data_IF_149820960208
#
_entry.id   IF_149820960208
#
_cell.length_a   1.000
_cell.length_b   1.000
_cell.length_c   1.000
_cell.angle_alpha   90.00
_cell.angle_beta   90.00
_cell.angle_gamma   90.00
#
_symmetry.space_group_name_H-M   'P 1'
#
loop_
_entity.id
_entity.type
_entity.pdbx_description
1 polymer ?
#
# COMPACT_ATOMS: atom_id res chain seq x y z
N UNK A 1 -11.35 -24.29 15.43
CA UNK A 1 -12.86 -23.40 14.31
C UNK A 1 -12.92 -22.05 15.51
N UNK A 2 -12.40 -20.88 15.74
CA UNK A 2 -12.92 -19.92 16.59
C UNK A 2 -13.49 -19.41 15.33
N UNK A 3 -15.02 -19.42 15.46
CA UNK A 3 -15.56 -18.78 14.20
C UNK A 3 -15.59 -17.46 15.07
N UNK A 4 -16.24 -16.30 14.00
CA UNK A 4 -15.57 -14.99 13.87
C UNK A 4 -17.27 -14.13 14.31
N UNK A 5 -17.30 -14.87 15.71
CA UNK A 5 -18.64 -14.64 16.70
C UNK A 5 -18.02 -12.88 17.39
N UNK A 6 -16.88 -12.42 17.49
CA UNK A 6 -16.67 -11.36 17.75
C UNK A 6 -16.38 -10.09 17.00
N UNK A 7 -16.07 -10.18 15.59
CA UNK A 7 -16.24 -9.04 14.64
C UNK A 7 -17.58 -8.98 13.67
N UNK A 8 -18.44 -7.78 13.56
CA UNK A 8 -19.31 -7.02 13.05
C UNK A 8 -19.01 -7.68 11.54
N UNK A 9 -18.22 -6.80 11.14
CA UNK A 9 -17.93 -6.60 9.23
C UNK A 9 -17.47 -7.61 8.84
N UNK A 10 -15.85 -8.17 9.44
CA UNK A 10 -14.72 -9.04 8.95
C UNK A 10 -15.34 -10.37 9.30
N UNK A 11 -16.09 -10.83 9.74
CA UNK A 11 -16.90 -11.94 10.02
C UNK A 11 -17.24 -12.49 8.63
N UNK A 12 -17.89 -12.08 7.50
CA UNK A 12 -18.84 -11.14 6.49
C UNK A 12 -18.21 -10.89 5.53
N UNK A 13 -16.98 -10.91 5.65
CA UNK A 13 -15.68 -10.87 4.57
C UNK A 13 -14.84 -11.64 4.14
N UNK A 14 -15.07 -12.58 3.17
CA UNK A 14 -14.38 -13.58 2.90
C UNK A 14 -13.65 -13.83 1.56
N UNK A 15 -13.51 -13.08 0.97
CA UNK A 15 -13.04 -12.32 -0.58
C UNK A 15 -12.88 -11.02 -0.95
N UNK A 16 -12.59 -10.59 -1.64
CA UNK A 16 -12.90 -8.99 -2.11
C UNK A 16 -14.25 -8.89 -2.57
N UNK A 17 -14.89 -9.39 -3.45
CA UNK A 17 -15.91 -9.50 -3.91
C UNK A 17 -16.72 -9.51 -2.54
N UNK A 18 -17.61 -10.16 -1.30
CA UNK A 18 -17.96 -9.54 -0.14
C UNK A 18 -17.20 -8.00 0.19
N UNK A 19 -16.24 -7.69 0.22
CA UNK A 19 -15.69 -6.62 0.65
C UNK A 19 -16.54 -5.38 -0.47
N UNK A 20 -16.56 -5.77 -1.70
CA UNK A 20 -17.04 -4.48 -2.55
C UNK A 20 -18.45 -4.82 -2.39
N UNK A 21 -19.28 -5.88 -1.87
CA UNK A 21 -20.66 -5.59 -1.48
C UNK A 21 -20.89 -4.82 -0.22
N UNK A 22 -19.99 -4.19 0.51
CA UNK A 22 -20.28 -3.57 1.85
C UNK A 22 -20.42 -1.82 1.21
N UNK A 23 -21.25 -1.47 2.09
CA UNK A 23 -21.38 0.04 1.75
C UNK A 23 -20.39 0.85 2.23
N UNK A 24 -19.64 2.09 1.76
CA UNK A 24 -18.19 2.82 1.85
C UNK A 24 -18.43 3.60 3.17
N UNK A 25 -19.18 3.68 4.08
CA UNK A 25 -20.20 3.92 5.55
C UNK A 25 -20.09 3.01 6.18
N UNK A 26 -19.30 1.86 5.79
CA UNK A 26 -19.45 0.89 6.81
C UNK A 26 -17.60 0.32 6.62
N UNK A 27 -16.82 0.82 5.80
CA UNK A 27 -15.73 0.13 5.86
C UNK A 27 -14.58 0.93 7.08
N UNK A 28 -15.09 1.79 7.65
CA UNK A 28 -14.06 2.46 8.60
C UNK A 28 -14.53 1.26 9.85
N UNK A 29 -15.55 0.83 10.19
CA UNK A 29 -15.73 0.19 11.17
C UNK A 29 -15.19 -1.75 10.28
N UNK A 30 -15.14 -1.75 9.75
CA UNK A 30 -14.26 -2.72 9.17
C UNK A 30 -13.24 -2.35 9.52
N UNK A 31 -12.64 -2.09 9.28
CA UNK A 31 -11.11 -1.09 9.37
C UNK A 31 -10.50 -1.35 10.73
N UNK A 32 -12.00 -1.55 11.85
CA UNK A 32 -11.85 -1.27 13.65
C UNK A 32 -11.75 -2.72 13.60
N UNK A 33 -12.59 -3.45 13.06
CA UNK A 33 -12.98 -4.96 13.28
C UNK A 33 -11.14 -6.02 12.92
N UNK A 34 -10.74 -5.34 11.04
CA UNK A 34 -9.43 -6.13 10.75
C UNK A 34 -8.39 -5.37 11.50
N UNK A 35 -8.31 -4.91 12.37
CA UNK A 35 -7.05 -3.69 13.14
C UNK A 35 -6.85 -5.20 14.70
N UNK A 36 -7.90 -5.04 15.01
CA UNK A 36 -8.43 -5.49 16.23
C UNK A 36 -8.02 -7.35 15.99
N UNK A 37 -8.45 -7.92 15.00
CA UNK A 37 -8.38 -8.82 14.60
C UNK A 37 -6.52 -9.49 14.57
N UNK A 38 -5.97 -8.37 13.91
CA UNK A 38 -4.54 -8.61 13.18
C UNK A 38 -3.74 -8.48 14.62
N UNK A 39 -4.08 -7.52 15.76
CA UNK A 39 -3.43 -7.57 17.22
C UNK A 39 -3.86 -8.51 17.79
N UNK A 40 -4.99 -9.02 17.80
CA UNK A 40 -5.27 -10.60 18.98
C UNK A 40 -4.38 -11.39 17.67
N UNK A 41 -4.04 -11.45 16.96
CA UNK A 41 -3.71 -12.76 16.33
C UNK A 41 -2.01 -12.54 16.29
N UNK A 42 -1.56 -11.74 15.60
CA UNK A 42 -0.11 -11.34 15.48
C UNK A 42 0.50 -11.13 17.04
N UNK A 43 -0.32 -10.78 17.92
CA UNK A 43 0.18 -10.12 19.11
C UNK A 43 0.43 -11.75 19.87
N UNK A 44 -0.28 -13.29 19.51
CA UNK A 44 -0.07 -14.33 19.55
C UNK A 44 1.51 -15.25 19.22
N UNK A 45 1.46 -14.73 17.89
CA UNK A 45 1.90 -15.41 16.94
C UNK A 45 3.33 -14.87 16.26
N UNK A 46 3.56 -13.54 16.71
CA UNK A 46 4.49 -12.88 16.23
C UNK A 46 4.43 -12.34 14.31
N UNK A 47 5.35 -11.61 13.87
CA UNK A 47 5.15 -11.25 12.57
C UNK A 47 5.42 -9.72 12.62
N UNK A 48 5.14 -9.36 11.30
CA UNK A 48 5.61 -7.37 10.76
C UNK A 48 4.37 -7.00 11.45
N UNK A 49 4.04 -6.72 12.84
CA UNK A 49 3.35 -6.55 13.44
C UNK A 49 2.66 -5.12 12.85
N UNK A 50 3.82 -4.16 13.45
CA UNK A 50 3.42 -2.42 13.30
C UNK A 50 3.46 -2.14 11.73
N UNK A 51 3.84 -2.73 10.92
CA UNK A 51 3.72 -2.28 9.40
C UNK A 51 2.46 -2.79 9.05
N UNK A 52 1.85 -3.71 9.36
CA UNK A 52 0.68 -4.24 8.78
C UNK A 52 -0.72 -3.36 9.19
N UNK A 53 -0.51 -2.98 10.87
CA UNK A 53 -1.32 -2.16 11.24
C UNK A 53 -1.15 -0.89 11.14
N UNK A 54 -0.10 -0.47 9.96
CA UNK A 54 -0.23 0.99 9.39
C UNK A 54 -0.97 0.97 7.95
N UNK A 55 -0.95 -0.04 7.15
CA UNK A 55 -1.86 -0.34 5.67
C UNK A 55 -3.18 -0.89 5.77
N UNK A 56 -3.77 -1.10 7.40
CA UNK A 56 -5.19 -1.66 7.11
C UNK A 56 -6.25 -1.13 5.92
N UNK A 57 -6.48 0.42 6.18
CA UNK A 57 -7.60 1.16 5.75
C UNK A 57 -6.89 1.56 3.96
N UNK A 58 -5.44 1.16 4.02
CA UNK A 58 -5.14 1.74 2.68
C UNK A 58 -5.32 -0.35 1.59
N UNK A 59 -5.23 -1.23 2.60
CA UNK A 59 -5.54 -2.16 2.39
C UNK A 59 -7.34 -2.75 1.92
N UNK A 60 -7.90 -2.08 2.48
CA UNK A 60 -9.66 -1.91 2.43
C UNK A 60 -9.79 -1.26 1.57
N UNK A 61 -9.35 -0.32 1.20
CA UNK A 61 -9.66 0.97 -0.01
C UNK A 61 -8.87 0.28 -1.57
N UNK A 62 -7.97 -0.13 -1.50
CA UNK A 62 -7.66 -1.13 -2.46
C UNK A 62 -8.27 -2.23 -2.90
N UNK A 63 -8.51 -3.23 -2.01
CA UNK A 63 -9.91 -4.64 -2.52
C UNK A 63 -10.65 -3.43 -2.73
N UNK A 64 -10.96 -2.79 -2.29
CA UNK A 64 -12.42 -2.30 -2.66
C UNK A 64 -12.78 -1.48 -3.88
N UNK A 65 -11.81 -1.00 -4.18
CA UNK A 65 -12.20 -0.25 -5.95
C UNK A 65 -11.08 -0.94 -6.73
N UNK A 66 -9.97 -1.73 -6.37
CA UNK A 66 -9.58 -2.63 -7.42
C UNK A 66 -10.56 -4.37 -7.72
N UNK A 67 -10.96 -4.60 -8.97
CA UNK A 67 -11.48 -5.99 -9.41
C UNK A 67 -10.44 -7.30 -9.44
N UNK A 68 -9.94 -7.18 -8.49
CA UNK A 68 -8.57 -8.30 -7.88
C UNK A 68 -9.70 -10.12 -7.90
N UNK A 69 -8.76 -10.91 -8.22
CA UNK A 69 -7.63 -11.04 -8.72
C UNK A 69 -7.31 -10.51 -10.69
N UNK A 70 -8.41 -9.77 -11.07
CA UNK A 70 -8.34 -9.59 -12.54
C UNK A 70 -7.40 -8.15 -12.31
N UNK A 71 -7.51 -6.96 -11.38
CA UNK A 71 -6.73 -6.12 -11.70
C UNK A 71 -5.53 -6.61 -10.71
N UNK A 72 -4.17 -6.52 -11.15
CA UNK A 72 -3.01 -6.86 -11.04
C UNK A 72 -2.61 -5.54 -9.27
N UNK A 73 -2.78 -6.40 -8.06
CA UNK A 73 -1.99 -5.56 -6.80
C UNK A 73 -0.86 -6.31 -6.40
N UNK A 74 0.29 -5.60 -6.85
CA UNK A 74 1.61 -6.26 -5.87
C UNK A 74 2.25 -5.57 -4.70
N UNK A 75 2.66 -6.33 -3.59
CA UNK A 75 3.27 -5.69 -2.65
C UNK A 75 4.59 -5.64 -2.62
N UNK A 76 5.17 -4.57 -2.56
CA UNK A 76 6.87 -4.37 -2.55
C UNK A 76 7.14 -5.67 -0.49
N UNK A 77 8.18 -6.05 -1.10
CA UNK A 77 8.72 -7.01 0.13
C UNK A 77 7.83 -8.05 0.44
N UNK A 78 6.26 -7.58 1.09
CA UNK A 78 4.72 -8.07 1.23
C UNK A 78 4.91 -8.15 3.14
N UNK A 79 5.89 -7.42 3.46
CA UNK A 79 5.60 -8.00 5.13
C UNK A 79 4.65 -7.30 5.67
N UNK A 80 4.03 -5.65 4.95
CA UNK A 80 2.98 -5.40 4.91
C UNK A 80 1.45 -6.08 4.43
N UNK A 81 1.67 -7.28 4.15
CA UNK A 81 0.34 -7.94 3.51
C UNK A 81 -0.61 -8.68 3.81
N UNK A 82 -0.61 -8.66 5.46
CA UNK A 82 -1.37 -9.49 6.36
C UNK A 82 -2.92 -8.99 6.11
N UNK A 83 -3.02 -7.76 6.33
CA UNK A 83 -4.74 -7.55 5.76
C UNK A 83 -5.11 -7.90 4.67
N UNK A 84 -4.27 -8.04 3.35
CA UNK A 84 -4.29 -9.00 1.84
C UNK A 84 -4.77 -10.20 2.08
N UNK A 85 -4.14 -10.99 2.73
CA UNK A 85 -4.24 -12.29 2.94
C UNK A 85 -5.93 -12.46 3.83
N UNK A 86 -5.96 -11.48 4.80
CA UNK A 86 -7.04 -11.80 5.79
C UNK A 86 -8.38 -11.76 4.79
N UNK A 87 -7.96 -10.26 4.05
CA UNK A 87 -9.17 -9.86 3.14
C UNK A 87 -9.39 -10.87 1.76
N UNK A 88 -8.28 -11.86 1.44
CA UNK A 88 -8.56 -12.60 0.35
C UNK A 88 -8.11 -14.20 0.46
N UNK A 89 -9.40 -14.38 1.86
CA UNK A 89 -9.58 -15.59 2.31
C UNK A 89 -8.83 -16.66 3.23
N UNK A 90 -7.90 -15.98 3.82
CA UNK A 90 -7.29 -16.52 4.40
C UNK A 90 -6.90 -16.45 6.10
N UNK A 91 -8.23 -15.53 6.25
CA UNK A 91 -8.04 -15.21 7.88
C UNK A 91 -7.79 -16.73 8.87
N UNK A 92 -8.84 -17.17 8.35
CA UNK A 92 -9.19 -18.67 9.30
C UNK A 92 -7.62 -19.12 9.60
N UNK A 93 -6.61 -19.25 8.58
CA UNK A 93 -5.33 -19.65 8.81
C UNK A 93 -3.97 -18.67 9.28
N UNK A 94 -4.50 -17.85 9.15
CA UNK A 94 -3.49 -16.46 9.63
C UNK A 94 -2.60 -16.97 10.85
N UNK A 95 -2.94 -17.47 11.93
CA UNK A 95 -2.26 -18.19 13.09
C UNK A 95 -1.39 -18.91 12.49
N UNK A 96 -1.26 -19.47 11.18
CA UNK A 96 0.06 -20.57 11.07
C UNK A 96 1.14 -19.63 10.06
N UNK A 97 0.68 -18.28 9.79
CA UNK A 97 1.81 -17.39 9.01
C UNK A 97 3.16 -17.87 9.76
N UNK A 98 3.97 -17.99 9.22
CA UNK A 98 5.57 -18.32 9.11
C UNK A 98 5.82 -19.17 9.95
N UNK A 99 5.11 -20.00 9.48
CA UNK A 99 5.17 -21.53 10.57
C UNK A 99 5.41 -22.45 9.28
N UNK A 100 6.11 -23.73 9.28
CA UNK A 100 6.57 -24.69 8.59
C UNK A 100 4.74 -25.27 8.12
N UNK A 101 4.46 -25.60 6.79
CA UNK A 101 3.17 -25.53 5.85
C UNK A 101 2.13 -24.79 6.22
N UNK A 102 2.04 -23.36 7.07
CA UNK A 102 1.72 -22.77 7.32
C UNK A 102 1.86 -21.21 6.37
N UNK A 103 0.88 -20.32 6.60
CA UNK A 103 0.73 -19.56 5.23
C UNK A 103 2.84 -18.52 5.16
N UNK A 104 2.55 -18.67 4.25
CA UNK A 104 4.02 -17.64 3.65
C UNK A 104 4.13 -16.15 4.35
N UNK A 105 5.01 -16.15 4.96
CA UNK A 105 5.72 -14.57 5.53
C UNK A 105 5.11 -13.51 4.62
N UNK A 106 5.34 -13.45 3.00
CA UNK A 106 4.91 -12.77 2.05
C UNK A 106 3.86 -12.92 1.18
N UNK A 107 3.51 -12.56 -0.09
CA UNK A 107 2.81 -12.77 -0.70
C UNK A 107 3.44 -13.91 -2.12
N UNK A 108 2.84 -15.26 -2.37
CA UNK A 108 3.17 -16.26 -3.12
C UNK A 108 1.99 -16.41 -3.92
N UNK A 109 2.61 -16.86 -5.37
CA UNK A 109 1.57 -16.73 -6.37
C UNK A 109 1.18 -18.57 -5.85
N UNK A 110 1.74 -19.12 -5.25
CA UNK A 110 1.17 -21.08 -5.06
C UNK A 110 0.34 -20.70 -3.57
N UNK A 111 -0.22 -19.83 -2.96
CA UNK A 111 -0.74 -19.99 -2.03
C UNK A 111 -2.15 -19.14 -2.15
N UNK A 112 -2.29 -18.15 -3.00
CA UNK A 112 -3.56 -17.76 -3.50
C UNK A 112 -3.49 -16.74 -5.03
N UNK A 113 -4.39 -17.14 -5.88
CA UNK A 113 -4.94 -16.40 -6.72
C UNK A 113 -4.87 -15.13 -6.82
N UNK A 114 -4.79 -14.48 -5.14
CA UNK A 114 -4.90 -12.92 -5.63
C UNK A 114 -3.32 -12.28 -4.92
N UNK A 115 -2.49 -13.09 -4.96
CA UNK A 115 -0.69 -12.75 -4.00
C UNK A 115 -0.55 -13.03 -5.96
N UNK A 116 -0.93 -11.20 -6.94
CA UNK A 116 -0.12 -11.51 -8.62
C UNK A 116 1.20 -11.65 -8.40
N UNK A 117 2.31 -11.13 -7.40
CA UNK A 117 3.49 -11.49 -7.37
C UNK A 117 4.01 -12.44 -6.01
N UNK A 118 5.37 -13.37 -6.68
CA UNK A 118 5.90 -14.15 -5.05
C UNK A 118 7.04 -12.45 -4.71
N UNK A 119 6.83 -12.09 -3.96
CA UNK A 119 7.55 -11.35 -2.90
C UNK A 119 8.29 -11.76 -1.93
N UNK A 120 9.11 -10.72 -1.56
CA UNK A 120 10.02 -11.03 -0.25
C UNK A 120 11.08 -10.13 -0.42
N UNK A 121 12.00 -9.68 -1.51
CA UNK A 121 13.27 -9.07 -2.04
C UNK A 121 12.44 -7.14 -2.04
N UNK A 122 13.03 -6.45 -1.65
CA UNK A 122 12.61 -5.21 -1.59
C UNK A 122 12.68 -4.15 -2.77
N UNK A 123 11.98 -2.96 -3.45
CA UNK A 123 12.08 -2.57 -4.38
C UNK A 123 11.75 -3.33 -6.12
N UNK A 124 11.20 -4.70 -5.77
CA UNK A 124 11.19 -5.47 -7.07
C UNK A 124 9.41 -4.94 -7.40
N UNK A 125 8.67 -3.82 -6.56
CA UNK A 125 7.54 -4.67 -7.28
C UNK A 125 7.04 -3.18 -8.08
N UNK A 126 7.80 -1.93 -8.45
CA UNK A 126 7.33 -1.34 -9.62
C UNK A 126 7.97 -1.68 -11.07
N UNK A 127 9.24 -2.56 -11.14
CA UNK A 127 9.30 -3.53 -12.07
C UNK A 127 8.41 -4.25 -12.50
N UNK A 128 8.21 -5.20 -11.58
CA UNK A 128 7.34 -6.30 -11.68
C UNK A 128 5.54 -6.03 -12.63
N UNK A 129 5.01 -4.13 -12.01
CA UNK A 129 3.93 -3.88 -12.13
C UNK A 129 4.38 -2.91 -13.48
N UNK A 130 5.33 -3.09 -13.88
CA UNK A 130 5.56 -2.22 -15.11
C UNK A 130 5.57 -3.54 -16.39
N UNK A 131 6.65 -4.38 -16.29
CA UNK A 131 6.24 -6.02 -16.47
C UNK A 131 4.93 -6.35 -16.67
N UNK A 132 4.22 -6.90 -15.85
CA UNK A 132 2.52 -6.85 -15.90
C UNK A 132 1.93 -5.83 -17.27
N UNK A 133 1.92 -4.71 -16.68
CA UNK A 133 1.30 -3.90 -17.46
C UNK A 133 1.58 -3.65 -19.00
N UNK A 134 2.55 -3.81 -19.82
CA UNK A 134 3.64 -4.17 -20.93
C UNK A 134 2.75 -5.44 -21.38
N UNK A 135 2.71 -6.59 -20.54
CA UNK A 135 2.29 -7.23 -20.94
C UNK A 135 0.68 -7.30 -21.37
N UNK A 136 -0.59 -7.08 -20.53
CA UNK A 136 -2.04 -6.42 -20.80
C UNK A 136 -1.42 -5.91 -22.02
N UNK A 137 -0.81 -4.83 -22.29
CA UNK A 137 -0.74 -3.94 -23.44
C UNK A 137 -0.37 -4.87 -25.11
N UNK A 138 0.82 -5.73 -24.76
CA UNK A 138 0.97 -6.48 -25.80
C UNK A 138 -0.22 -7.53 -26.09
N UNK A 139 -1.08 -7.91 -24.95
CA UNK A 139 -2.01 -9.00 -25.07
C UNK A 139 -3.45 -8.26 -26.04
N UNK A 140 -2.80 -6.73 -26.09
CA UNK A 140 -4.13 -5.98 -26.96
C UNK A 140 -5.66 -5.66 -26.05
N UNK A 141 -5.13 -5.63 -24.52
CA UNK A 141 -6.32 -5.80 -23.18
C UNK A 141 -5.99 -4.55 -22.37
N UNK A 142 -5.18 -3.58 -23.34
CA UNK A 142 -4.79 -2.42 -22.70
C UNK A 142 -6.05 -1.32 -22.18
N UNK A 143 -6.82 -1.01 -20.55
CA UNK A 143 -7.70 -0.70 -20.35
C UNK A 143 -8.58 -1.24 -19.18
N UNK A 144 -8.78 -2.90 -19.84
CA UNK A 144 -9.20 -3.82 -19.14
C UNK A 144 -9.18 -4.16 -17.91
N UNK A 145 -7.79 -4.25 -17.54
CA UNK A 145 -7.40 -4.21 -16.37
C UNK A 145 -6.29 -3.48 -15.71
N UNK A 146 -6.13 -3.37 -14.61
CA UNK A 146 -5.67 -2.29 -14.03
C UNK A 146 -4.00 -2.93 -12.84
N UNK A 147 -2.87 -2.28 -12.73
CA UNK A 147 -1.95 -2.47 -12.49
C UNK A 147 -1.70 -1.31 -11.49
N UNK A 148 -1.44 -1.74 -10.27
CA UNK A 148 -1.24 -1.52 -8.59
C UNK A 148 0.12 -2.17 -8.20
N UNK A 149 0.71 -1.16 -7.63
CA UNK A 149 2.17 -2.08 -6.87
C UNK A 149 2.04 -0.94 -5.41
N UNK A 150 2.38 -1.55 -4.14
CA UNK A 150 2.42 -0.64 -3.28
C UNK A 150 3.92 -0.70 -2.96
N UNK A 151 4.68 0.32 -2.71
CA UNK A 151 6.21 0.36 -2.42
C UNK A 151 6.10 1.39 -1.15
N UNK A 152 7.08 0.81 0.37
CA UNK A 152 7.69 1.57 1.47
C UNK A 152 8.53 2.53 1.18
N UNK A 153 8.50 3.86 1.96
CA UNK A 153 9.94 4.79 2.02
C UNK A 153 10.75 3.71 2.22
N UNK A 154 11.27 2.80 2.86
CA UNK A 154 12.69 2.34 2.72
C UNK A 154 12.78 1.87 0.83
N UNK A 155 11.62 0.80 0.95
CA UNK A 155 11.64 -0.07 -0.78
C UNK A 155 12.22 1.07 -1.67
N UNK A 156 11.61 2.32 -1.53
CA UNK A 156 11.53 3.57 -2.69
C UNK A 156 13.40 3.78 -2.36
N UNK A 157 13.79 4.22 -1.74
CA UNK A 157 15.19 4.39 -1.55
C UNK A 157 16.27 3.75 -2.44
N UNK A 158 15.72 2.51 -2.77
CA UNK A 158 17.10 1.48 -3.10
C UNK A 158 17.55 2.03 -4.69
N UNK A 159 17.97 1.50 -5.40
CA UNK A 159 18.58 1.78 -6.60
C UNK A 159 17.52 0.76 -7.64
N UNK A 160 17.13 -0.24 -7.41
CA UNK A 160 16.28 -1.20 -8.14
C UNK A 160 14.79 -0.39 -8.35
N UNK A 161 14.39 0.51 -7.25
CA UNK A 161 12.78 1.46 -7.19
C UNK A 161 12.98 2.59 -8.16
N UNK A 162 14.57 3.44 -8.48
CA UNK A 162 15.02 4.24 -8.88
C UNK A 162 15.14 3.82 -10.65
N UNK A 163 15.60 2.78 -11.01
CA UNK A 163 15.70 2.34 -12.19
C UNK A 163 14.12 2.00 -12.96
N UNK A 164 13.30 1.49 -11.61
CA UNK A 164 12.29 1.32 -12.01
C UNK A 164 11.33 2.56 -12.54
N UNK A 165 11.42 3.36 -11.63
CA UNK A 165 11.00 4.60 -12.07
C UNK A 165 10.94 5.27 -13.29
N UNK A 166 12.59 5.39 -13.65
CA UNK A 166 13.00 6.05 -14.74
C UNK A 166 12.84 5.14 -16.24
N UNK A 167 12.33 3.49 -16.20
CA UNK A 167 11.70 3.10 -16.92
C UNK A 167 10.28 2.89 -17.25
N UNK A 168 9.54 3.38 -15.85
CA UNK A 168 7.81 3.52 -16.60
C UNK A 168 7.97 4.66 -16.53
N UNK A 169 8.28 5.68 -16.05
CA UNK A 169 8.35 7.09 -17.30
C UNK A 169 8.55 7.22 -18.66
N UNK A 170 9.93 6.28 -18.53
CA UNK A 170 10.26 6.16 -20.25
C UNK A 170 9.47 5.43 -21.09
N UNK A 171 8.99 4.36 -20.43
CA UNK A 171 7.92 3.73 -21.45
C UNK A 171 6.20 3.89 -21.46
N UNK A 172 6.19 4.76 -20.77
CA UNK A 172 4.59 5.71 -20.36
C UNK A 172 3.48 4.47 -20.09
N UNK A 173 4.18 3.29 -19.47
CA UNK A 173 2.98 2.39 -19.24
C UNK A 173 2.02 2.92 -18.00
N UNK A 174 1.06 2.03 -18.01
CA UNK A 174 -0.27 2.35 -16.77
C UNK A 174 0.14 1.71 -15.80
N UNK A 175 0.77 2.07 -14.90
CA UNK A 175 0.63 1.54 -13.34
C UNK A 175 0.32 2.69 -12.33
N UNK A 176 -0.35 2.11 -11.45
CA UNK A 176 -0.74 2.92 -10.63
C UNK A 176 1.02 3.02 -9.22
N UNK A 177 1.71 3.63 -8.90
CA UNK A 177 2.67 3.34 -7.81
C UNK A 177 2.02 3.76 -6.01
N UNK A 178 1.54 3.24 -5.50
CA UNK A 178 1.36 3.76 -4.34
C UNK A 178 2.40 3.78 -3.39
N UNK A 179 3.11 4.86 -3.01
CA UNK A 179 3.82 5.14 -2.04
C UNK A 179 3.44 5.15 -0.51
N UNK A 180 3.79 4.32 0.10
CA UNK A 180 3.34 4.16 1.75
C UNK A 180 4.45 4.73 2.36
N UNK A 181 4.32 5.99 2.80
CA UNK A 181 5.42 6.14 3.58
C UNK A 181 4.79 7.07 5.18
N UNK A 182 5.83 6.61 5.92
CA UNK A 182 5.26 6.38 7.19
C UNK A 182 7.30 7.20 8.16
N UNK A 183 7.83 7.32 7.18
CA UNK A 183 9.08 7.51 7.68
C UNK A 183 9.92 6.76 8.63
N UNK A 184 9.77 5.41 8.04
CA UNK A 184 10.40 4.52 9.30
C UNK A 184 10.20 3.18 8.44
N UNK A 185 11.40 3.26 7.89
CA UNK A 185 12.18 1.68 7.34
C UNK A 185 11.95 0.40 8.38
N UNK A 186 13.58 0.26 8.95
CA UNK A 186 13.51 -0.58 10.04
C UNK A 186 13.80 0.56 11.24
N UNK A 187 14.82 1.50 10.91
CA UNK A 187 14.48 2.84 11.31
C UNK A 187 14.31 4.15 10.93
N UNK A 188 13.89 5.73 11.13
CA UNK A 188 13.84 6.41 10.50
C UNK A 188 14.74 6.31 9.09
N UNK A 189 13.99 7.06 8.24
CA UNK A 189 14.48 6.96 7.33
C UNK A 189 15.77 8.56 7.00
N UNK A 190 16.52 7.91 5.58
CA UNK A 190 17.70 8.95 6.11
C UNK A 190 18.18 9.25 4.54
N UNK A 191 18.76 10.47 3.94
CA UNK A 191 19.51 10.57 2.66
C UNK A 191 18.30 11.45 1.93
N UNK A 192 18.80 12.29 0.46
CA UNK A 192 18.37 12.76 -0.23
C UNK A 192 16.72 12.64 -0.35
N UNK A 193 16.61 11.34 -0.91
CA UNK A 193 15.14 11.10 -1.17
C UNK A 193 14.50 11.64 0.05
N UNK A 194 14.05 11.21 1.14
CA UNK A 194 13.79 11.69 2.26
C UNK A 194 13.51 13.27 2.72
N UNK A 195 14.82 13.95 1.98
CA UNK A 195 14.80 15.15 2.33
C UNK A 195 14.08 16.05 1.35
N UNK A 196 13.92 15.32 0.17
CA UNK A 196 12.96 15.60 -1.41
C UNK A 196 11.28 15.60 -1.03
N UNK A 197 11.09 13.75 -0.22
CA UNK A 197 9.62 13.51 -0.03
C UNK A 197 9.53 14.85 1.40
N UNK A 198 10.05 15.13 2.29
CA UNK A 198 9.58 16.07 3.27
C UNK A 198 9.60 17.65 2.47
N UNK A 199 10.40 18.12 1.53
CA UNK A 199 10.05 19.66 1.10
C UNK A 199 8.87 19.81 0.31
N UNK A 200 8.36 18.41 -0.89
CA UNK A 200 7.00 18.11 -1.66
C UNK A 200 6.36 18.10 -0.73
N UNK A 201 6.03 17.31 0.30
CA UNK A 201 5.01 17.49 1.39
C UNK A 201 4.78 18.70 1.77
N UNK A 202 6.11 19.08 2.44
CA UNK A 202 5.19 20.56 3.31
C UNK A 202 5.04 21.81 2.52
N UNK A 203 4.98 21.64 1.08
CA UNK A 203 4.48 22.47 0.10
C UNK A 203 3.10 22.56 -0.68
N UNK A 204 2.67 20.40 -0.39
CA UNK A 204 1.44 20.47 -0.58
C UNK A 204 -0.14 21.08 0.35
N UNK A 205 -0.63 21.58 -0.96
CA UNK A 205 -1.92 22.25 -0.20
C UNK A 205 -2.48 21.13 1.10
N UNK A 206 -2.80 19.94 0.72
CA UNK A 206 -3.50 18.91 1.66
C UNK A 206 -2.61 18.39 2.64
N UNK A 207 -1.15 18.72 3.27
CA UNK A 207 -0.49 18.42 3.63
C UNK A 207 -1.00 18.75 5.24
N UNK A 208 -2.12 19.41 5.49
CA UNK A 208 -2.63 20.23 6.79
C UNK A 208 -3.33 18.57 7.48
N UNK A 209 -3.85 17.85 6.18
CA UNK A 209 -4.67 16.79 6.52
C UNK A 209 -4.13 15.27 6.66
N UNK A 210 -2.72 15.65 6.86
CA UNK A 210 -2.36 14.14 6.68
C UNK A 210 -2.18 13.68 8.77
N UNK A 211 -1.65 12.54 8.96
CA UNK A 211 -1.71 12.43 10.41
C UNK A 211 -0.40 13.20 11.29
N UNK A 212 -0.83 13.79 12.07
CA UNK A 212 0.01 14.84 13.08
C UNK A 212 1.61 13.76 13.19
N UNK A 213 1.52 12.57 13.76
CA UNK A 213 2.91 11.90 13.62
C UNK A 213 3.70 12.04 12.34
N UNK A 214 2.88 11.58 11.31
CA UNK A 214 3.93 11.69 10.11
C UNK A 214 3.91 13.24 9.96
N UNK A 215 3.44 14.16 10.08
CA UNK A 215 3.82 15.81 9.59
C UNK A 215 5.12 16.26 10.57
N UNK A 216 4.98 15.73 12.01
CA UNK A 216 6.07 15.62 12.99
C UNK A 216 7.53 14.99 12.28
N UNK A 217 7.17 14.08 11.49
CA UNK A 217 8.46 13.13 10.91
C UNK A 217 8.71 14.28 9.75
N UNK A 218 8.06 14.43 8.59
CA UNK A 218 8.85 14.99 7.47
C UNK A 218 8.38 16.15 7.96
N UNK A 219 9.05 17.11 9.36
CA UNK A 219 9.67 18.04 9.14
C UNK A 219 10.50 18.46 8.51
N UNK A 220 10.94 19.68 7.44
CA UNK A 220 11.99 19.38 6.50
C UNK A 220 13.51 20.06 7.67
N UNK A 221 14.31 19.50 7.95
CA UNK A 221 15.53 20.24 8.41
C UNK A 221 16.41 21.31 7.55
N UNK A 222 15.68 21.81 6.36
CA UNK A 222 16.53 22.91 5.46
C UNK A 222 15.60 23.44 4.94
N UNK A 223 15.85 25.04 4.85
CA UNK A 223 14.65 25.68 4.22
C UNK A 223 14.88 25.75 2.63
N UNK A 224 13.40 25.86 2.00
CA UNK A 224 13.21 24.96 0.95
C UNK A 224 13.62 26.13 -0.07
N UNK A 225 14.28 25.69 -0.95
CA UNK A 225 14.11 26.23 -2.58
C UNK A 225 13.55 26.56 -3.29
N UNK A 226 12.97 27.47 -3.78
CA UNK A 226 11.78 27.63 -5.03
C UNK A 226 12.04 26.79 -6.46
N UNK A 227 13.14 26.30 -6.36
CA UNK A 227 13.29 25.89 -7.68
C UNK A 227 13.74 24.10 -7.93
N UNK A 228 13.21 22.90 -6.30
CA UNK A 228 13.28 22.40 -6.22
C UNK A 228 11.70 21.60 -7.23
N UNK A 229 12.17 21.45 -8.68
CA UNK A 229 10.90 20.35 -9.00
C UNK A 229 11.30 18.73 -7.91
N UNK A 230 10.04 18.20 -8.58
CA UNK A 230 9.06 16.91 -8.43
C UNK A 230 10.13 16.19 -9.19
N UNK A 231 11.05 15.20 -8.04
CA UNK A 231 11.41 14.33 -8.77
C UNK A 231 10.67 13.46 -9.58
N UNK A 232 10.02 12.62 -9.17
CA UNK A 232 8.88 11.68 -10.07
C UNK A 232 8.31 12.42 -10.88
N UNK A 233 7.85 13.44 -11.60
CA UNK A 233 7.34 14.56 -12.55
C UNK A 233 8.77 14.72 -13.47
N UNK A 234 9.50 14.85 -13.09
CA UNK A 234 10.95 14.82 -13.50
C UNK A 234 11.48 13.51 -14.57
N UNK A 235 10.78 12.32 -14.10
CA UNK A 235 10.85 11.55 -14.24
C UNK A 235 9.81 11.18 -15.29
N UNK A 236 8.67 11.62 -15.72
CA UNK A 236 7.54 11.72 -16.19
C UNK A 236 6.44 10.51 -15.42
N UNK A 237 6.73 10.68 -14.08
CA UNK A 237 5.46 9.85 -13.42
C UNK A 237 4.80 10.91 -12.80
N UNK A 238 3.65 11.30 -13.11
CA UNK A 238 2.77 11.95 -11.97
C UNK A 238 2.57 11.88 -10.32
N UNK A 239 2.80 12.66 -10.02
CA UNK A 239 2.82 12.23 -8.95
C UNK A 239 1.57 13.18 -8.37
N UNK A 240 0.35 12.50 -7.19
CA UNK A 240 -0.54 12.80 -6.64
C UNK A 240 -0.53 12.78 -4.95
N UNK A 241 -1.16 12.94 -4.53
CA UNK A 241 -1.42 13.31 -3.01
C UNK A 241 -0.47 14.68 -2.51
N UNK A 242 0.47 14.27 -0.63
CA UNK A 242 0.06 13.48 0.01
C UNK A 242 -0.96 13.63 0.57
N UNK A 243 -1.83 12.19 0.77
CA UNK A 243 -2.90 11.61 1.20
C UNK A 243 -2.88 11.09 2.37
N UNK A 244 -4.08 11.27 3.58
CA UNK A 244 -4.42 10.23 5.00
C UNK A 244 -4.35 9.05 4.33
N UNK A 245 -3.52 8.02 4.84
CA UNK A 245 -3.63 6.81 4.76
C UNK A 245 -4.82 6.13 5.70
N UNK A 246 -4.95 6.74 6.37
CA UNK A 246 -6.07 6.73 8.01
C UNK A 246 -7.29 7.15 7.69
N UNK A 247 -7.81 7.86 6.77
CA UNK A 247 -9.25 8.37 6.66
C UNK A 247 -9.38 8.74 5.53
N UNK A 248 -10.60 7.54 5.28
CA UNK A 248 -11.03 6.39 4.74
C UNK A 248 -12.06 7.49 3.20
N UNK A 249 -12.34 8.67 4.22
CA UNK A 249 -13.36 9.69 3.42
C UNK A 249 -11.96 11.14 2.26
N UNK A 250 -10.99 10.64 2.83
CA UNK A 250 -10.10 11.52 1.87
C UNK A 250 -9.37 9.91 0.74
N UNK A 251 -9.14 8.75 1.11
CA UNK A 251 -7.93 8.14 1.00
C UNK A 251 -9.02 7.29 -0.39
N UNK A 252 -10.36 7.10 -0.09
CA UNK A 252 -10.94 6.63 -1.64
C UNK A 252 -11.12 7.38 -2.68
N UNK A 253 -11.74 8.83 -2.47
CA UNK A 253 -11.64 9.55 -3.77
C UNK A 253 -10.42 9.81 -4.30
N UNK A 254 -9.02 9.64 -3.50
CA UNK A 254 -7.98 10.10 -4.17
C UNK A 254 -7.39 8.89 -4.68
N UNK A 255 -7.66 7.71 -4.58
CA UNK A 255 -7.52 5.87 -5.45
C UNK A 255 -8.51 6.29 -6.46
N UNK A 256 -9.57 6.72 -6.19
CA UNK A 256 -10.48 6.37 -7.82
C UNK A 256 -9.86 7.33 -8.80
N UNK A 257 -9.69 8.66 -8.39
CA UNK A 257 -8.73 9.52 -9.18
C UNK A 257 -7.21 9.03 -9.69
N UNK A 258 -6.80 8.46 -8.91
CA UNK A 258 -5.21 7.65 -9.12
C UNK A 258 -5.82 6.41 -9.93
N UNK A 259 -6.60 5.75 -9.91
CA UNK A 259 -7.14 4.65 -11.06
C UNK A 259 -8.10 4.96 -12.22
N UNK A 260 -8.45 6.03 -12.36
CA UNK A 260 -9.15 6.66 -13.46
C UNK A 260 -8.26 7.21 -14.24
N UNK A 261 -7.39 8.18 -13.53
CA UNK A 261 -6.22 8.69 -14.72
C UNK A 261 -5.11 7.51 -15.36
N UNK A 262 -4.83 7.50 -16.50
CA UNK A 262 -3.89 6.70 -17.37
C UNK A 262 -2.37 6.94 -17.43
N UNK A 263 -1.63 6.23 -17.39
CA UNK A 263 -0.19 6.42 -17.59
C UNK A 263 0.53 6.46 -16.22
N UNK A 264 1.73 6.70 -15.93
CA UNK A 264 2.90 6.16 -15.16
C UNK A 264 2.21 7.53 -13.77
N UNK A 265 2.03 7.30 -12.74
CA UNK A 265 1.45 7.81 -11.45
C UNK A 265 2.14 7.34 -10.20
N UNK A 266 2.17 8.37 -9.20
CA UNK A 266 2.35 7.75 -8.19
C UNK A 266 1.69 8.24 -7.04
N UNK A 267 0.73 7.76 -6.17
CA UNK A 267 -0.14 8.50 -5.08
C UNK A 267 0.80 8.22 -4.10
N UNK A 268 1.02 9.23 -3.33
CA UNK A 268 1.75 9.53 -1.81
C UNK A 268 0.76 9.53 -0.89
N UNK A 269 1.16 8.26 0.03
CA UNK A 269 -0.23 8.10 0.72
C UNK A 269 0.77 7.72 2.37
N UNK A 270 0.41 9.27 3.36
CA UNK A 270 1.36 9.24 4.55
C UNK A 270 0.46 8.23 6.01
N UNK A 271 1.09 7.30 6.15
CA UNK A 271 0.68 6.61 7.22
C UNK A 271 1.53 6.44 8.66
N UNK A 272 0.75 5.69 9.61
CA UNK A 272 1.40 5.66 10.68
C UNK A 272 1.92 3.87 11.03
N UNK A 273 2.74 3.90 11.09
CA UNK A 273 3.22 2.40 11.41
C UNK A 273 2.83 2.36 13.02
N UNK A 274 1.95 1.29 12.56
CA UNK A 274 2.18 0.74 14.07
C UNK A 274 0.16 1.25 14.56
N UNK A 275 -0.15 2.10 13.93
CA UNK A 275 -1.54 2.66 13.51
C UNK A 275 -2.34 1.73 14.68
N UNK A 276 -3.24 2.42 15.79
CA UNK A 276 -4.32 2.00 16.60
C UNK A 276 -3.50 0.77 17.79
N UNK A 277 -2.49 0.89 18.14
CA UNK A 277 -1.43 0.30 18.83
C UNK A 277 -0.23 1.14 19.67
N UNK A 278 -0.81 2.14 20.22
CA UNK A 278 0.14 2.82 20.98
C UNK A 278 2.03 2.38 21.65
N UNK A 279 2.25 1.55 22.16
CA UNK A 279 3.17 0.54 22.14
C UNK A 279 3.98 0.20 20.89
N UNK A 280 3.55 0.62 19.58
CA UNK A 280 3.80 0.33 18.16
C UNK A 280 3.98 1.40 17.26
N UNK A 281 3.29 2.63 18.03
CA UNK A 281 3.22 3.68 17.21
C UNK A 281 4.62 4.52 17.27
#
# INVERSE_FOLDING_TARGET
MSDASGYSLLGRVHSPEDLRALREDQLPALAVDLRRFLIETLGRVGGHFAANLGTVELTIALHYLLDTPDDRLVWDVGHQAYPHKVLTGRRSRLETIRKKDGLAPFPSRDESEYDTFGTGHSSTAISAAVGMAEGIRLLGRHGEQRVACVIGDGGMTAGMAFEALNHLGSAGSDVLVIYNDNDMSISQNVGALRDHCARVFARHPDAARTPDAYRRAMAPESELSPDDGDLFESLGVQYLGPVDGHDLDTLLPALRQALTTRGPRLLHVATVKGKGFDPAE
#
